data_IF_859874033964
#
_entry.id   IF_859874033964
#
_cell.length_a   1.000
_cell.length_b   1.000
_cell.length_c   1.000
_cell.angle_alpha   90.00
_cell.angle_beta   90.00
_cell.angle_gamma   90.00
#
_symmetry.space_group_name_H-M   'P 1'
#
loop_
_entity.id
_entity.type
_entity.pdbx_description
1 polymer ?
#
# COMPACT_ATOMS: atom_id res chain seq x y z
N UNK A 1 23.54 -30.61 -6.64
CA UNK A 1 22.33 -31.52 -6.39
C UNK A 1 21.42 -30.44 -6.10
N UNK A 2 20.64 -30.14 -6.95
CA UNK A 2 19.42 -29.00 -7.11
C UNK A 2 18.12 -30.03 -7.86
N UNK A 3 17.77 -30.06 -6.32
CA UNK A 3 16.10 -31.30 -6.38
C UNK A 3 15.15 -30.12 -6.65
N UNK A 4 14.40 -29.80 -7.52
CA UNK A 4 14.32 -28.28 -7.87
C UNK A 4 13.11 -27.77 -8.53
N UNK A 5 12.28 -29.01 -8.16
CA UNK A 5 10.78 -28.77 -8.08
C UNK A 5 10.00 -27.81 -6.74
N UNK A 6 9.25 -27.16 -6.98
CA UNK A 6 8.45 -27.04 -5.63
C UNK A 6 7.97 -27.85 -5.54
N UNK A 7 7.05 -27.15 -4.11
CA UNK A 7 5.76 -28.19 -3.48
C UNK A 7 4.96 -28.78 -4.26
N UNK A 8 4.18 -29.79 -4.69
CA UNK A 8 2.35 -29.87 -4.75
C UNK A 8 1.59 -28.91 -3.67
N UNK A 9 0.77 -27.80 -4.42
CA UNK A 9 -0.09 -27.52 -3.36
C UNK A 9 -1.67 -28.51 -3.31
N UNK A 10 -2.06 -28.51 -2.21
CA UNK A 10 -3.34 -29.15 -2.25
C UNK A 10 -4.27 -28.58 -1.20
N UNK A 11 -5.82 -28.11 -1.73
CA UNK A 11 -6.32 -27.69 -0.97
C UNK A 11 -7.64 -28.69 -0.03
N UNK A 12 -7.25 -28.74 0.93
CA UNK A 12 -8.13 -29.25 1.87
C UNK A 12 -8.97 -28.49 2.67
N UNK A 13 -10.19 -28.33 1.79
CA UNK A 13 -11.28 -27.56 2.60
C UNK A 13 -10.77 -26.24 3.41
N UNK A 14 -10.18 -26.04 4.93
CA UNK A 14 -10.16 -24.78 5.28
C UNK A 14 -8.42 -24.97 5.53
N UNK A 15 -7.90 -25.78 4.64
CA UNK A 15 -6.21 -25.97 4.81
C UNK A 15 -5.47 -26.27 3.36
N UNK A 16 -4.37 -25.48 3.48
CA UNK A 16 -3.63 -25.61 2.20
C UNK A 16 -2.61 -26.51 2.45
N UNK A 17 -2.28 -27.22 1.84
CA UNK A 17 -1.00 -28.34 2.15
C UNK A 17 0.03 -28.28 1.20
N UNK A 18 0.81 -28.45 1.36
CA UNK A 18 2.54 -28.41 0.57
C UNK A 18 3.41 -29.67 0.59
N UNK A 19 2.85 -30.54 -0.52
CA UNK A 19 3.57 -31.63 -0.11
C UNK A 19 4.91 -31.72 -1.06
N UNK A 20 6.01 -32.21 -0.17
CA UNK A 20 6.89 -32.76 -1.33
C UNK A 20 7.18 -34.08 -1.59
N UNK A 21 7.07 -34.39 -2.53
CA UNK A 21 6.44 -36.22 -3.21
C UNK A 21 8.23 -36.39 -3.34
N UNK A 22 9.33 -35.78 -2.70
CA UNK A 22 10.65 -36.71 -2.91
C UNK A 22 11.63 -36.58 -1.59
N UNK A 23 12.11 -37.83 -1.15
CA UNK A 23 12.19 -37.93 0.01
C UNK A 23 13.76 -36.84 0.45
N UNK A 24 13.77 -36.06 1.53
CA UNK A 24 14.84 -35.04 1.52
C UNK A 24 15.90 -35.40 2.75
N UNK A 25 17.14 -35.53 2.40
CA UNK A 25 18.06 -36.10 3.46
C UNK A 25 18.81 -34.40 4.23
N UNK A 26 18.49 -34.56 5.55
CA UNK A 26 18.88 -33.43 6.43
C UNK A 26 20.29 -34.17 7.34
N UNK A 27 21.11 -33.50 7.25
CA UNK A 27 22.39 -33.46 8.06
C UNK A 27 22.34 -33.71 9.24
N UNK A 28 23.23 -34.17 10.34
CA UNK A 28 23.26 -34.08 11.83
C UNK A 28 23.45 -32.41 12.08
N UNK A 29 22.56 -31.41 12.15
CA UNK A 29 23.14 -30.32 12.49
C UNK A 29 23.07 -29.61 11.37
N UNK A 30 22.60 -30.21 10.51
CA UNK A 30 22.37 -29.15 9.16
C UNK A 30 20.91 -28.75 9.01
N UNK A 31 20.81 -27.20 8.54
CA UNK A 31 19.83 -26.58 7.65
C UNK A 31 19.35 -27.08 6.29
N UNK A 32 18.22 -27.79 5.86
CA UNK A 32 17.34 -27.86 4.41
C UNK A 32 16.57 -26.53 4.20
N UNK A 33 17.17 -26.66 3.22
CA UNK A 33 15.80 -24.81 2.69
C UNK A 33 14.95 -25.54 1.56
N UNK A 34 13.85 -25.65 1.07
CA UNK A 34 13.06 -26.22 0.25
C UNK A 34 12.31 -25.02 -0.21
N UNK A 35 12.13 -24.98 -1.50
CA UNK A 35 11.17 -24.12 -2.30
C UNK A 35 9.76 -24.91 -1.95
N UNK A 36 8.76 -23.94 -1.56
CA UNK A 36 7.74 -24.44 -1.28
C UNK A 36 6.69 -23.78 -1.99
N UNK A 37 6.66 -23.25 -2.90
CA UNK A 37 6.30 -22.50 -4.64
C UNK A 37 7.21 -21.67 -5.78
N UNK A 38 6.76 -22.47 -6.86
CA UNK A 38 7.39 -22.18 -8.24
C UNK A 38 7.83 -20.40 -8.41
N UNK A 39 8.78 -20.35 -9.04
CA UNK A 39 9.01 -18.84 -9.61
C UNK A 39 7.89 -18.61 -10.20
N UNK A 40 7.23 -17.07 -9.95
CA UNK A 40 5.97 -17.07 -10.57
C UNK A 40 6.00 -15.34 -11.40
N UNK A 41 5.60 -15.18 -12.29
CA UNK A 41 5.66 -13.35 -12.64
C UNK A 41 4.36 -12.84 -12.49
N UNK A 42 4.47 -12.27 -12.10
CA UNK A 42 2.90 -11.54 -11.57
C UNK A 42 2.94 -9.82 -11.62
N UNK A 43 1.84 -9.18 -12.40
CA UNK A 43 1.89 -7.71 -12.69
C UNK A 43 1.77 -7.03 -11.61
N UNK A 44 2.46 -5.57 -11.68
CA UNK A 44 2.71 -5.36 -10.05
C UNK A 44 2.95 -3.43 -9.94
N UNK A 45 2.32 -3.15 -9.53
CA UNK A 45 2.41 -1.72 -9.50
C UNK A 45 3.04 -1.11 -8.34
N UNK A 46 3.81 -0.06 -8.30
CA UNK A 46 4.07 0.85 -6.85
C UNK A 46 3.09 2.08 -6.61
N UNK A 47 2.94 2.31 -5.68
CA UNK A 47 1.59 3.07 -5.21
C UNK A 47 2.01 3.74 -4.27
N UNK A 48 2.19 4.89 -4.16
CA UNK A 48 2.24 5.78 -3.01
C UNK A 48 0.98 6.18 -2.17
N UNK A 49 0.86 6.09 -0.89
CA UNK A 49 0.22 6.02 0.12
C UNK A 49 -0.01 7.10 1.10
N UNK A 50 -0.96 8.50 1.33
CA UNK A 50 -0.99 9.09 2.53
C UNK A 50 -2.15 8.01 3.48
N UNK A 51 -1.90 7.97 4.57
CA UNK A 51 -3.07 7.71 5.61
C UNK A 51 -2.47 8.75 6.79
N UNK A 52 -4.04 9.22 6.76
CA UNK A 52 -4.12 10.76 7.80
C UNK A 52 -5.08 10.61 8.80
N UNK A 53 -5.06 11.09 9.72
CA UNK A 53 -6.21 11.40 11.07
C UNK A 53 -6.62 12.93 10.72
N UNK A 54 -7.73 13.33 10.47
CA UNK A 54 -8.15 15.09 10.40
C UNK A 54 -8.20 15.02 12.13
N UNK A 55 -8.11 15.88 12.16
CA UNK A 55 -8.34 16.95 13.19
C UNK A 55 -8.90 17.56 13.58
N UNK A 56 -10.45 17.27 14.59
CA UNK A 56 -11.49 18.57 14.74
C UNK A 56 -11.33 19.32 15.82
N UNK A 57 -10.15 19.31 16.33
CA UNK A 57 -9.46 20.64 16.81
C UNK A 57 -8.87 21.64 16.30
N UNK A 58 -9.19 22.89 17.15
CA UNK A 58 -8.37 24.54 16.45
C UNK A 58 -6.91 23.55 16.26
N UNK A 59 -6.29 23.96 15.19
CA UNK A 59 -4.61 23.64 15.60
C UNK A 59 -4.12 24.09 14.30
N UNK A 60 -3.83 25.61 14.65
CA UNK A 60 -3.05 26.62 13.14
C UNK A 60 -2.07 25.97 13.30
N UNK A 61 -1.35 24.76 12.67
CA UNK A 61 -0.23 24.33 12.76
C UNK A 61 0.68 25.14 11.28
N UNK A 62 1.75 25.45 11.59
CA UNK A 62 2.75 25.73 10.05
C UNK A 62 2.56 24.15 9.35
N UNK A 63 2.76 24.32 8.45
CA UNK A 63 2.84 23.23 6.98
C UNK A 63 3.63 21.89 8.13
N UNK A 64 3.07 20.46 8.01
CA UNK A 64 3.77 19.79 8.33
C UNK A 64 3.74 18.20 7.88
N UNK A 65 5.30 17.99 7.68
CA UNK A 65 5.80 17.26 6.87
C UNK A 65 4.96 15.23 7.30
N UNK A 66 4.09 15.44 6.59
CA UNK A 66 3.42 13.36 6.48
C UNK A 66 4.48 12.56 5.70
N UNK A 67 4.23 10.88 6.49
CA UNK A 67 4.74 10.25 5.72
C UNK A 67 4.17 9.58 4.50
N UNK A 68 4.63 9.43 3.64
CA UNK A 68 3.80 8.34 2.37
C UNK A 68 4.55 7.75 2.26
N UNK A 69 3.86 6.35 1.85
CA UNK A 69 4.97 5.36 2.26
C UNK A 69 4.75 4.92 0.72
N UNK A 70 5.56 4.09 0.26
CA UNK A 70 5.82 3.43 -0.55
C UNK A 70 5.33 1.56 -0.55
N UNK A 71 3.69 1.40 -1.38
CA UNK A 71 3.15 0.45 -1.49
C UNK A 71 3.37 -0.71 -2.83
N UNK A 72 4.11 -1.53 -2.52
CA UNK A 72 4.42 -2.93 -4.13
C UNK A 72 2.85 -3.58 -3.60
N UNK A 73 1.67 -3.16 -4.83
CA UNK A 73 0.47 -4.35 -5.01
C UNK A 73 1.11 -5.00 -6.38
N UNK A 74 0.59 -6.56 -6.07
CA UNK A 74 0.76 -7.21 -6.50
C UNK A 74 -0.57 -7.99 -6.95
N UNK A 75 -0.69 -8.25 -8.36
CA UNK A 75 -1.95 -8.72 -8.67
C UNK A 75 -1.85 -10.20 -9.06
N UNK A 76 -2.44 -11.03 -8.02
CA UNK A 76 -2.31 -12.53 -8.21
C UNK A 76 -3.82 -13.37 -8.67
N UNK A 77 -4.28 -12.59 -9.81
CA UNK A 77 -5.63 -13.07 -10.84
C UNK A 77 -4.69 -13.87 -11.72
N UNK A 78 -5.84 -14.86 -11.86
CA UNK A 78 -5.81 -15.62 -13.34
C UNK A 78 -5.40 -15.32 -14.90
N UNK A 79 -6.30 -14.35 -15.25
CA UNK A 79 -6.10 -13.69 -16.20
C UNK A 79 -4.73 -12.73 -16.52
N UNK A 80 -3.71 -12.88 -15.43
CA UNK A 80 -2.33 -11.86 -15.75
C UNK A 80 -1.26 -12.86 -15.29
N UNK A 81 -1.57 -14.55 -15.03
CA UNK A 81 -0.43 -14.99 -14.68
C UNK A 81 0.34 -15.76 -16.34
N UNK A 82 1.27 -15.34 -16.48
CA UNK A 82 1.70 -15.96 -17.51
C UNK A 82 2.47 -17.54 -17.17
N UNK A 83 1.62 -18.31 -17.57
CA UNK A 83 1.74 -19.71 -17.76
C UNK A 83 1.66 -21.05 -16.27
N UNK A 84 0.82 -20.01 -15.88
CA UNK A 84 -0.17 -21.38 -14.83
C UNK A 84 -1.37 -21.21 -14.06
N UNK A 85 -1.95 -22.10 -13.60
CA UNK A 85 -2.80 -21.95 -12.56
C UNK A 85 -2.54 -20.79 -11.66
N UNK A 86 -3.41 -19.76 -10.78
CA UNK A 86 -3.63 -19.10 -9.55
C UNK A 86 -3.32 -20.17 -8.70
N UNK A 87 -2.72 -19.99 -7.99
CA UNK A 87 -2.15 -20.36 -6.69
C UNK A 87 -1.83 -19.36 -5.78
N UNK A 88 -2.81 -20.21 -4.51
CA UNK A 88 -2.50 -19.05 -3.27
C UNK A 88 -1.11 -18.88 -2.64
N UNK A 89 -0.41 -17.82 -2.22
CA UNK A 89 0.62 -17.39 -1.97
C UNK A 89 0.65 -17.45 -0.38
N UNK A 90 1.57 -18.68 0.01
CA UNK A 90 1.81 -18.80 1.48
C UNK A 90 2.28 -17.64 2.16
N UNK A 91 1.94 -16.93 3.57
CA UNK A 91 2.27 -16.27 4.29
C UNK A 91 3.83 -16.46 4.60
N UNK A 92 4.42 -15.44 4.85
CA UNK A 92 6.02 -14.74 5.14
C UNK A 92 6.68 -13.92 5.56
N UNK A 93 7.99 -13.75 5.48
CA UNK A 93 8.29 -13.23 5.33
C UNK A 93 9.04 -12.59 3.80
N UNK A 94 8.40 -11.58 3.19
CA UNK A 94 8.75 -11.40 1.71
C UNK A 94 9.65 -10.39 2.25
N UNK A 95 11.09 -10.35 1.15
CA UNK A 95 11.70 -9.47 0.42
C UNK A 95 11.94 -9.55 -0.25
N UNK A 96 11.86 -7.64 -0.69
CA UNK A 96 11.48 -6.79 -2.48
C UNK A 96 12.74 -6.12 -2.38
N UNK A 97 13.00 -6.47 -3.96
CA UNK A 97 14.00 -6.32 -4.50
C UNK A 97 13.74 -5.69 -5.69
N UNK A 98 14.15 -4.70 -6.38
CA UNK A 98 14.54 -4.19 -7.29
C UNK A 98 15.65 -4.23 -8.36
N UNK A 99 16.20 -4.35 -9.71
CA UNK A 99 16.89 -4.14 -10.38
C UNK A 99 17.14 -2.44 -10.96
N UNK A 100 18.48 -2.30 -10.76
CA UNK A 100 18.42 -0.86 -11.21
C UNK A 100 19.42 -1.09 -12.85
N UNK A 101 19.38 0.06 -13.29
CA UNK A 101 19.76 0.21 -14.85
C UNK A 101 20.73 -0.30 -15.08
N UNK A 102 21.83 -0.74 -14.65
CA UNK A 102 22.90 -1.63 -14.57
C UNK A 102 23.11 -3.18 -14.69
N UNK A 103 21.64 -3.58 -14.13
CA UNK A 103 20.57 -4.61 -14.19
C UNK A 103 21.55 -5.17 -12.65
N UNK A 104 22.10 -4.59 -11.40
CA UNK A 104 22.62 -4.73 -10.08
C UNK A 104 21.07 -5.06 -9.58
N UNK A 105 21.03 -6.03 -8.30
CA UNK A 105 20.18 -6.46 -7.66
C UNK A 105 20.51 -5.60 -6.69
N UNK A 106 19.17 -4.77 -5.87
CA UNK A 106 19.48 -3.80 -5.05
C UNK A 106 18.18 -4.27 -3.64
N UNK A 107 17.96 -4.37 -2.81
CA UNK A 107 17.76 -4.90 -1.68
C UNK A 107 16.30 -3.34 -1.14
N UNK A 108 14.84 -3.44 -1.52
CA UNK A 108 14.09 -2.45 -1.11
C UNK A 108 13.59 -2.27 0.21
N UNK A 109 13.52 -3.28 0.45
CA UNK A 109 12.44 -3.29 1.85
C UNK A 109 12.44 -4.98 2.14
N UNK A 110 11.77 -4.88 3.31
CA UNK A 110 10.67 -6.31 3.97
C UNK A 110 9.73 -6.16 4.74
N UNK A 111 8.46 -6.83 4.06
CA UNK A 111 7.37 -7.36 5.10
C UNK A 111 6.75 -8.06 4.61
N UNK A 112 5.53 -8.25 6.15
CA UNK A 112 5.33 -9.92 6.35
C UNK A 112 3.97 -10.03 5.46
N UNK A 113 4.42 -10.40 4.56
CA UNK A 113 2.96 -11.44 3.97
C UNK A 113 2.29 -12.36 4.69
N UNK A 114 0.77 -11.48 4.75
CA UNK A 114 -0.39 -12.58 5.28
C UNK A 114 -0.54 -13.61 3.94
N UNK A 115 -1.14 -15.08 4.14
CA UNK A 115 -1.17 -15.27 3.06
C UNK A 115 -2.59 -14.99 1.98
N UNK A 116 -2.19 -15.19 0.89
CA UNK A 116 -2.70 -14.70 -0.21
C UNK A 116 -3.82 -16.18 -0.87
N UNK A 117 -4.99 -15.52 -0.87
CA UNK A 117 -5.70 -16.82 -1.56
C UNK A 117 -5.95 -16.25 -2.55
N UNK A 118 -6.21 -17.26 -3.92
CA UNK A 118 -6.21 -16.83 -5.31
C UNK A 118 -7.23 -15.65 -5.54
N UNK A 119 -6.94 -15.28 -6.84
CA UNK A 119 -7.75 -14.24 -7.12
C UNK A 119 -7.60 -12.42 -6.00
N UNK A 120 -6.75 -12.98 -5.09
CA UNK A 120 -6.48 -11.85 -4.15
C UNK A 120 -5.63 -11.15 -4.71
N UNK A 121 -5.30 -9.48 -4.60
CA UNK A 121 -4.20 -8.62 -4.57
C UNK A 121 -3.76 -9.07 -3.45
N UNK A 122 -2.28 -8.89 -3.42
CA UNK A 122 -1.47 -8.80 -1.88
C UNK A 122 -0.88 -6.92 -2.14
N UNK A 123 -0.89 -6.86 -0.93
CA UNK A 123 0.36 -5.34 -1.08
C UNK A 123 1.31 -5.61 0.12
N UNK A 124 2.38 -5.43 -0.29
CA UNK A 124 3.50 -5.20 0.55
C UNK A 124 4.22 -3.65 0.77
N UNK A 125 4.44 -3.00 1.62
CA UNK A 125 5.08 -1.97 2.12
C UNK A 125 6.52 -2.67 2.27
N UNK A 126 6.98 -1.50 1.10
CA UNK A 126 8.25 -1.68 1.04
C UNK A 126 9.27 -0.58 1.75
N UNK A 127 8.44 1.10 1.87
CA UNK A 127 9.10 1.52 2.96
C UNK A 127 8.59 2.77 2.44
N UNK A 128 9.10 4.26 3.21
CA UNK A 128 8.92 5.66 3.29
C UNK A 128 9.54 6.13 1.77
N UNK A 129 8.33 6.94 1.70
CA UNK A 129 8.75 7.51 0.37
C UNK A 129 9.74 8.53 0.02
N UNK A 130 10.79 8.67 -0.55
CA UNK A 130 11.99 9.53 -0.73
C UNK A 130 11.45 10.67 -1.79
N UNK A 131 11.39 10.52 -2.97
CA UNK A 131 11.04 11.40 -3.61
C UNK A 131 9.53 11.81 -4.21
N UNK A 132 8.37 11.42 -2.84
CA UNK A 132 7.07 11.94 -2.49
C UNK A 132 6.74 12.07 -1.27
N UNK A 133 7.20 13.82 -1.33
CA UNK A 133 6.58 14.22 -0.02
C UNK A 133 5.03 15.07 -0.14
N UNK A 134 4.75 15.12 1.15
CA UNK A 134 3.32 15.64 0.92
C UNK A 134 3.78 16.61 2.92
N UNK A 135 2.98 18.54 2.70
CA UNK A 135 2.76 19.11 3.56
C UNK A 135 1.56 19.19 3.71
N UNK A 136 1.09 19.21 5.10
CA UNK A 136 -0.28 19.45 5.54
C UNK A 136 -0.27 20.49 6.80
N UNK A 137 -1.32 20.93 6.55
CA UNK A 137 -1.82 22.27 7.45
C UNK A 137 -3.46 22.18 7.56
N UNK A 138 -3.88 22.92 8.78
CA UNK A 138 -5.68 23.44 8.78
C UNK A 138 -5.17 24.80 8.59
N UNK A 139 -5.91 25.07 6.95
CA UNK A 139 -6.24 26.36 6.57
C UNK A 139 -7.43 26.99 7.32
N UNK A 140 -8.52 26.13 7.62
CA UNK A 140 -9.42 27.46 8.17
C UNK A 140 -9.98 26.45 9.63
N UNK A 141 -10.65 27.10 10.57
CA UNK A 141 -11.36 26.08 11.52
C UNK A 141 -12.31 27.01 12.24
N UNK A 142 -13.76 26.70 12.30
CA UNK A 142 -14.90 27.40 12.81
C UNK A 142 -15.46 26.09 13.55
N UNK A 143 -15.86 27.08 14.64
CA UNK A 143 -16.86 26.43 15.98
C UNK A 143 -17.81 27.05 15.74
N UNK A 144 -19.08 26.11 15.14
CA UNK A 144 -20.31 26.40 15.06
C UNK A 144 -21.21 26.07 16.58
N UNK A 145 -21.16 25.69 17.03
CA UNK A 145 -21.73 24.63 18.38
C UNK A 145 -20.60 24.33 18.89
N UNK A 146 -20.98 23.81 20.33
CA UNK A 146 -20.11 23.36 21.44
C UNK A 146 -19.99 21.74 20.77
N UNK A 147 -20.31 20.87 19.93
CA UNK A 147 -20.78 19.80 18.99
C UNK A 147 -20.12 19.64 17.63
N UNK A 148 -20.28 20.92 17.08
CA UNK A 148 -20.62 21.19 15.30
C UNK A 148 -18.92 22.27 15.05
N UNK A 149 -18.19 21.41 14.16
CA UNK A 149 -16.79 22.24 14.00
C UNK A 149 -16.84 22.17 12.09
N UNK A 150 -16.33 23.34 11.73
CA UNK A 150 -16.24 23.57 10.10
C UNK A 150 -14.67 23.53 10.30
N UNK A 151 -13.76 22.56 9.45
CA UNK A 151 -12.38 22.50 9.51
C UNK A 151 -12.01 22.46 7.78
N UNK A 152 -11.21 23.25 7.09
CA UNK A 152 -10.51 23.16 5.79
C UNK A 152 -9.24 22.52 6.22
N UNK A 153 -8.69 21.78 5.55
CA UNK A 153 -7.40 21.25 4.83
C UNK A 153 -6.92 21.46 3.79
N UNK A 154 -5.47 21.24 3.90
CA UNK A 154 -4.82 21.67 2.67
C UNK A 154 -3.29 20.76 3.12
N UNK A 155 -3.28 19.83 1.61
CA UNK A 155 -2.09 19.09 1.42
C UNK A 155 -1.47 19.52 0.14
N UNK A 156 -0.13 19.78 0.52
CA UNK A 156 0.84 19.88 -0.87
C UNK A 156 1.59 18.81 -0.89
N UNK A 157 1.12 18.30 -2.13
CA UNK A 157 2.36 16.86 -3.10
C UNK A 157 3.42 17.64 -3.85
N UNK A 158 4.60 17.03 -3.66
CA UNK A 158 5.65 17.32 -4.25
C UNK A 158 6.45 15.80 -5.03
N UNK A 159 6.61 16.05 -6.44
CA UNK A 159 6.72 14.70 -6.63
C UNK A 159 7.87 14.88 -7.48
N UNK A 160 9.20 14.70 -6.70
CA UNK A 160 10.60 15.30 -6.87
C UNK A 160 11.29 14.02 -7.94
N UNK A 161 10.48 12.93 -8.60
CA UNK A 161 10.78 12.05 -9.09
C UNK A 161 10.79 12.43 -10.65
N UNK A 162 11.44 11.75 -11.71
CA UNK A 162 11.48 11.95 -13.08
C UNK A 162 10.51 11.20 -13.68
N UNK A 163 9.49 10.48 -12.92
CA UNK A 163 8.14 9.88 -13.34
C UNK A 163 6.62 10.41 -12.61
N UNK A 164 6.09 10.21 -13.68
CA UNK A 164 4.75 10.40 -13.16
C UNK A 164 3.88 9.15 -12.44
N UNK A 165 3.30 9.96 -11.12
CA UNK A 165 3.14 9.09 -9.74
C UNK A 165 1.71 8.93 -9.52
N UNK A 166 1.22 8.04 -8.72
CA UNK A 166 -0.27 7.85 -8.57
C UNK A 166 0.09 8.03 -7.15
N UNK A 167 -1.15 8.62 -6.09
CA UNK A 167 -0.98 8.69 -4.84
C UNK A 167 -2.50 8.45 -4.39
N UNK A 168 -2.29 7.31 -3.97
CA UNK A 168 -3.61 7.48 -3.01
C UNK A 168 -3.40 7.72 -1.55
N UNK A 169 -4.47 8.97 -1.14
CA UNK A 169 -4.71 9.63 0.06
C UNK A 169 -5.68 9.47 0.89
N UNK A 170 -5.96 8.84 2.05
CA UNK A 170 -6.67 8.23 3.44
C UNK A 170 -6.42 9.25 4.34
N UNK A 171 -7.92 10.25 4.24
CA UNK A 171 -7.75 10.95 5.61
C UNK A 171 -9.06 9.95 6.47
N UNK A 172 -8.78 9.96 7.33
CA UNK A 172 -9.54 9.55 8.28
C UNK A 172 -10.48 10.33 9.04
N UNK A 173 -11.52 10.31 9.43
CA UNK A 173 -12.39 11.21 9.64
C UNK A 173 -13.11 10.43 11.24
N UNK A 174 -13.56 11.15 12.09
CA UNK A 174 -14.15 10.59 13.09
C UNK A 174 -15.19 11.01 13.39
N UNK A 175 -16.18 10.54 13.87
CA UNK A 175 -17.91 11.02 14.25
C UNK A 175 -18.55 11.01 12.83
N UNK A 176 -19.55 11.65 12.92
CA UNK A 176 -20.36 12.14 11.85
C UNK A 176 -19.62 13.55 11.45
N UNK A 177 -19.58 13.41 10.15
CA UNK A 177 -18.92 14.68 9.10
C UNK A 177 -19.68 14.66 7.62
N UNK A 178 -19.95 15.69 6.83
CA UNK A 178 -19.96 16.00 5.92
C UNK A 178 -19.21 16.71 4.93
N UNK A 179 -18.92 16.51 3.70
CA UNK A 179 -17.67 17.08 2.84
C UNK A 179 -18.63 18.47 2.33
N UNK A 180 -18.02 19.55 2.42
CA UNK A 180 -18.84 20.82 2.32
C UNK A 180 -17.96 20.94 0.63
N UNK A 181 -16.70 21.19 0.77
CA UNK A 181 -16.24 22.01 -0.61
C UNK A 181 -14.87 20.98 -0.85
N UNK A 182 -14.05 20.69 -2.14
CA UNK A 182 -13.30 19.98 -2.36
C UNK A 182 -12.21 20.36 -3.74
N UNK A 183 -11.38 20.44 -3.98
CA UNK A 183 -10.52 20.34 -4.99
C UNK A 183 -10.27 20.12 -6.07
N UNK A 184 -11.00 18.48 -5.85
CA UNK A 184 -10.60 17.38 -6.71
C UNK A 184 -11.38 16.90 -5.94
N UNK A 185 -12.47 15.82 -6.89
CA UNK A 185 -13.79 14.71 -6.47
C UNK A 185 -13.10 13.69 -5.94
N UNK A 186 -13.49 13.47 -4.41
CA UNK A 186 -12.93 12.44 -3.28
C UNK A 186 -13.57 10.91 -4.34
N UNK A 187 -13.15 9.68 -3.82
CA UNK A 187 -13.91 8.59 -4.32
C UNK A 187 -14.67 8.30 -3.04
N UNK A 188 -15.72 7.28 -3.54
CA UNK A 188 -16.83 7.61 -2.42
C UNK A 188 -16.26 6.59 -1.51
N UNK A 189 -16.33 6.18 -0.61
CA UNK A 189 -15.64 5.13 0.68
C UNK A 189 -16.50 5.41 1.84
N UNK A 190 -16.57 4.23 2.04
CA UNK A 190 -17.75 4.57 3.72
C UNK A 190 -17.08 5.63 4.43
N UNK A 191 -18.06 5.84 5.48
CA UNK A 191 -18.72 6.85 6.62
C UNK A 191 -17.55 7.20 7.37
N UNK A 192 -16.50 6.51 7.34
CA UNK A 192 -15.27 7.23 8.16
C UNK A 192 -14.14 7.81 7.62
N UNK A 193 -13.77 7.47 6.33
CA UNK A 193 -12.76 7.64 5.28
C UNK A 193 -13.31 9.19 4.36
N UNK A 194 -12.44 9.59 3.98
CA UNK A 194 -12.32 10.58 2.90
C UNK A 194 -11.08 10.09 2.07
N UNK A 195 -11.12 9.75 0.24
CA UNK A 195 -10.56 8.97 -0.03
C UNK A 195 -10.11 10.15 -1.28
N UNK A 196 -9.27 10.23 -1.67
CA UNK A 196 -8.33 10.90 -3.19
C UNK A 196 -7.32 9.67 -4.08
N UNK A 197 -7.56 9.67 -5.23
CA UNK A 197 -6.12 9.49 -6.35
C UNK A 197 -6.11 10.50 -6.79
N UNK A 198 -4.29 10.55 -6.46
CA UNK A 198 -3.79 11.85 -6.69
C UNK A 198 -2.92 11.34 -8.31
N UNK A 199 -3.16 11.86 -9.38
CA UNK A 199 -2.02 11.61 -10.51
C UNK A 199 -1.06 12.53 -10.68
N UNK A 200 0.42 12.45 -10.27
CA UNK A 200 1.18 14.00 -9.86
C UNK A 200 2.28 13.94 -11.22
N UNK A 201 2.24 15.30 -12.30
CA UNK A 201 3.82 14.74 -12.72
C UNK A 201 5.34 14.94 -12.23
N UNK A 202 6.05 14.27 -12.94
CA UNK A 202 6.94 14.42 -12.46
C UNK A 202 7.73 15.58 -12.46
N UNK A 203 8.13 15.83 -11.23
CA UNK A 203 8.85 17.29 -10.90
C UNK A 203 7.59 18.28 -10.63
N UNK A 204 6.63 18.00 -10.63
CA UNK A 204 5.37 18.80 -9.99
C UNK A 204 4.75 18.72 -8.90
N UNK A 205 4.27 19.81 -8.34
CA UNK A 205 2.99 19.58 -7.17
C UNK A 205 1.96 19.51 -7.61
N UNK A 206 1.47 19.04 -6.59
CA UNK A 206 -0.28 18.87 -6.53
C UNK A 206 -1.10 19.58 -5.08
N UNK A 207 -1.99 20.84 -5.09
CA UNK A 207 -1.88 20.87 -3.95
C UNK A 207 -3.81 20.58 -3.97
N UNK A 208 -4.04 19.47 -2.64
CA UNK A 208 -5.53 19.16 -2.32
C UNK A 208 -6.07 19.89 -1.30
N UNK A 209 -7.29 20.54 -1.29
CA UNK A 209 -7.96 21.17 -0.17
C UNK A 209 -9.33 20.58 -0.19
N UNK A 210 -9.74 20.28 0.93
CA UNK A 210 -11.08 20.10 1.21
C UNK A 210 -11.55 20.68 2.72
N UNK A 211 -12.64 20.57 2.64
CA UNK A 211 -13.56 21.49 3.87
C UNK A 211 -14.35 20.17 4.27
N UNK A 212 -14.90 20.32 5.48
CA UNK A 212 -15.83 19.39 6.28
C UNK A 212 -16.54 19.97 7.27
N UNK A 213 -17.47 19.72 7.39
CA UNK A 213 -18.49 19.85 8.33
C UNK A 213 -18.64 18.84 9.30
N UNK A 214 -18.12 18.92 10.93
CA UNK A 214 -17.89 17.29 11.68
C UNK A 214 -18.44 17.60 12.97
N UNK A 215 -19.32 16.52 13.92
CA UNK A 215 -19.59 16.55 14.55
C UNK A 215 -18.92 15.45 15.83
N UNK A 216 -18.65 16.38 17.04
CA UNK A 216 -17.59 16.02 17.75
C UNK A 216 -18.49 14.98 18.71
#
# INVERSE_FOLDING_TARGET
LSSDGPAEHRSLKIYHEYQYNRPARIRRKGTLRLPLIGQRVLPSELVYQLRSNVSLYNNPQQPDRQPVNTLLRLNNTEHQSVGGSVEPIPGGMARIYSRDDQGAIRFMGEDWLASIPEDVPAELTVGRAFDVTVERWQTDFRRISDRVVIVENTLLFHNASHKTVRVEVQEQLAGDWELLEESMPSEASGDLNLNYLLTIQAGKQFKLVYKIRARR
#
